data_IF_489587800932
#
_entry.id   IF_489587800932
#
_cell.length_a   1.000
_cell.length_b   1.000
_cell.length_c   1.000
_cell.angle_alpha   90.00
_cell.angle_beta   90.00
_cell.angle_gamma   90.00
#
_symmetry.space_group_name_H-M   'P 1'
#
loop_
_entity.id
_entity.type
_entity.pdbx_description
1 polymer ?
#
# COMPACT_ATOMS: atom_id res chain seq x y z
N UNK A 1 -15.11 -14.08 18.96
CA UNK A 1 -16.01 -13.36 18.21
C UNK A 1 -15.32 -12.10 18.25
N UNK A 2 -14.59 -11.67 19.36
CA UNK A 2 -13.78 -10.57 18.68
C UNK A 2 -12.38 -9.72 17.95
N UNK A 3 -11.92 -11.22 17.45
CA UNK A 3 -10.92 -10.76 16.47
C UNK A 3 -11.82 -10.92 15.08
N UNK A 4 -12.72 -11.13 14.52
CA UNK A 4 -13.61 -10.58 13.15
C UNK A 4 -14.22 -9.51 13.52
N UNK A 5 -14.57 -8.84 14.10
CA UNK A 5 -15.20 -7.19 14.13
C UNK A 5 -13.57 -6.79 13.95
N UNK A 6 -12.74 -6.86 15.11
CA UNK A 6 -11.34 -6.09 15.16
C UNK A 6 -10.74 -5.95 13.28
N UNK A 7 -10.66 -6.99 12.72
CA UNK A 7 -10.13 -6.84 11.53
C UNK A 7 -10.99 -6.38 11.06
N UNK A 8 -12.46 -6.50 10.92
CA UNK A 8 -13.50 -5.76 9.75
C UNK A 8 -12.82 -4.35 9.80
N UNK A 9 -13.14 -3.93 11.02
CA UNK A 9 -12.94 -2.46 11.26
C UNK A 9 -11.55 -2.02 11.10
N UNK A 10 -10.43 -2.54 10.87
CA UNK A 10 -9.37 -2.17 10.50
C UNK A 10 -8.83 -2.36 9.75
N UNK A 11 -9.44 -3.54 8.59
CA UNK A 11 -9.41 -3.38 6.74
C UNK A 11 -10.00 -2.10 6.59
N UNK A 12 -11.02 -1.58 7.10
CA UNK A 12 -12.15 -0.03 6.59
C UNK A 12 -11.12 0.84 6.79
N UNK A 13 -10.84 0.93 8.13
CA UNK A 13 -9.41 2.12 8.25
C UNK A 13 -8.86 2.49 7.59
N UNK A 14 -7.97 1.23 7.79
CA UNK A 14 -6.17 1.32 6.69
C UNK A 14 -7.03 1.79 5.06
N UNK A 15 -8.45 1.03 4.61
CA UNK A 15 -8.77 0.92 3.17
C UNK A 15 -8.32 2.61 3.08
N UNK A 16 -9.33 3.44 4.18
CA UNK A 16 -9.44 4.75 3.80
C UNK A 16 -8.17 5.55 4.42
N UNK A 17 -7.11 5.14 4.78
CA UNK A 17 -6.10 5.69 5.14
C UNK A 17 -5.02 5.68 3.83
N UNK A 18 -5.19 4.54 3.39
CA UNK A 18 -4.91 4.64 1.55
C UNK A 18 -5.65 5.43 0.55
N UNK A 19 -7.12 5.15 0.14
CA UNK A 19 -7.63 5.95 -0.66
C UNK A 19 -7.25 7.40 -0.82
N UNK A 20 -7.28 7.94 0.89
CA UNK A 20 -7.07 9.47 0.85
C UNK A 20 -5.69 10.06 0.22
N UNK A 21 -4.64 9.23 0.57
CA UNK A 21 -3.91 9.65 0.05
C UNK A 21 -3.18 9.33 -1.18
N UNK A 22 -3.80 7.95 -1.96
CA UNK A 22 -4.27 8.01 -3.16
C UNK A 22 -4.69 8.68 -4.03
N UNK A 23 -6.43 9.08 -3.50
CA UNK A 23 -6.86 10.50 -4.01
C UNK A 23 -5.92 11.60 -4.29
N UNK A 24 -5.18 11.55 -3.30
CA UNK A 24 -4.08 13.24 -3.31
C UNK A 24 -2.68 13.32 -4.36
N UNK A 25 -2.39 11.61 -4.64
CA UNK A 25 -1.15 11.98 -5.44
C UNK A 25 -1.85 11.94 -7.15
N UNK A 26 -3.09 11.03 -7.29
CA UNK A 26 -3.60 11.16 -8.39
C UNK A 26 -4.31 12.86 -8.82
N UNK A 27 -4.68 13.35 -7.95
CA UNK A 27 -5.50 14.36 -8.14
C UNK A 27 -4.78 15.56 -7.74
N UNK A 28 -4.33 16.31 -8.96
CA UNK A 28 -3.90 18.19 -8.08
C UNK A 28 -4.48 18.86 -7.34
N UNK A 29 -4.80 18.35 -6.54
CA UNK A 29 -5.29 18.83 -5.30
C UNK A 29 -5.07 20.71 -4.41
N UNK A 30 -3.75 20.49 -4.64
CA UNK A 30 -2.57 21.50 -4.55
C UNK A 30 -1.50 21.71 -5.26
N UNK A 31 -1.02 22.61 -5.49
CA UNK A 31 -0.21 23.04 -6.69
C UNK A 31 1.32 23.03 -5.67
N UNK A 32 0.97 23.28 -3.93
CA UNK A 32 2.25 23.31 -3.68
C UNK A 32 2.33 22.52 -3.13
N UNK A 33 1.47 21.28 -2.36
CA UNK A 33 1.93 20.02 -1.50
C UNK A 33 2.14 19.25 -2.79
N UNK A 34 1.85 19.21 -4.11
CA UNK A 34 2.03 18.56 -5.51
C UNK A 34 3.41 18.88 -6.14
N UNK A 35 3.83 19.83 -5.63
CA UNK A 35 5.08 20.01 -5.94
C UNK A 35 5.99 19.42 -4.43
N UNK A 36 6.05 19.40 -3.27
CA UNK A 36 6.74 18.52 -2.71
C UNK A 36 6.42 17.19 -3.13
N UNK A 37 5.70 17.00 -2.92
CA UNK A 37 5.50 15.33 -3.11
C UNK A 37 5.99 14.72 -4.23
N UNK A 38 5.94 15.17 -5.22
CA UNK A 38 6.80 15.28 -6.78
C UNK A 38 8.22 15.88 -6.59
N UNK A 39 8.63 16.04 -5.76
CA UNK A 39 10.15 16.60 -5.30
C UNK A 39 10.84 15.08 -4.46
N UNK A 40 9.77 14.47 -4.03
CA UNK A 40 9.95 13.41 -2.92
C UNK A 40 9.84 11.90 -4.17
N UNK A 41 8.93 12.25 -4.85
CA UNK A 41 8.73 11.23 -6.26
C UNK A 41 9.89 11.22 -6.88
N UNK A 42 10.23 12.11 -7.14
CA UNK A 42 11.89 12.41 -8.36
C UNK A 42 12.88 11.74 -7.41
N UNK A 43 13.33 12.17 -6.13
CA UNK A 43 14.17 11.40 -5.50
C UNK A 43 14.10 10.17 -5.39
N UNK A 44 12.99 9.38 -4.97
CA UNK A 44 12.27 7.71 -5.62
C UNK A 44 12.56 7.53 -6.39
N UNK A 45 12.29 7.94 -7.83
CA UNK A 45 12.91 7.55 -8.79
C UNK A 45 14.19 7.47 -9.70
N UNK A 46 15.24 7.62 -8.36
CA UNK A 46 16.75 7.61 -8.56
C UNK A 46 16.88 6.36 -7.78
N UNK A 47 16.27 5.88 -6.55
CA UNK A 47 16.78 5.06 -6.15
C UNK A 47 15.55 3.86 -6.19
N UNK A 48 14.71 3.68 -7.20
CA UNK A 48 13.72 2.80 -7.42
C UNK A 48 14.48 1.79 -7.89
N UNK A 49 13.92 0.34 -7.49
CA UNK A 49 14.19 -0.77 -7.82
C UNK A 49 13.86 -1.24 -9.51
N UNK A 50 12.77 -0.18 -9.85
CA UNK A 50 12.38 -0.05 -11.29
C UNK A 50 13.52 0.36 -12.40
N UNK A 51 14.83 1.25 -11.86
CA UNK A 51 15.55 1.66 -12.37
C UNK A 51 17.05 0.38 -12.66
N UNK A 52 16.68 -0.69 -12.09
CA UNK A 52 17.46 -1.44 -11.88
C UNK A 52 16.65 -3.16 -13.17
N UNK A 53 15.34 -2.40 -13.79
CA UNK A 53 14.96 -3.07 -14.85
C UNK A 53 15.57 -1.99 -16.36
N UNK A 54 16.29 -0.94 -16.01
CA UNK A 54 16.63 -0.25 -17.22
C UNK A 54 15.27 1.12 -17.38
N UNK A 55 14.39 1.02 -16.55
CA UNK A 55 13.14 1.50 -17.10
C UNK A 55 13.42 2.88 -16.04
N UNK A 56 13.65 4.56 -16.84
CA UNK A 56 13.81 5.41 -15.90
C UNK A 56 12.01 6.29 -15.73
N UNK A 57 11.63 6.06 -14.92
CA UNK A 57 10.05 6.13 -14.48
C UNK A 57 9.98 7.64 -14.69
N UNK A 58 9.23 8.28 -14.92
CA UNK A 58 8.47 9.83 -14.96
C UNK A 58 7.92 9.97 -13.59
N UNK A 59 8.96 10.90 -12.81
CA UNK A 59 8.52 11.41 -11.13
C UNK A 59 7.01 11.27 -11.34
N UNK A 60 6.19 11.91 -12.06
CA UNK A 60 4.60 12.42 -12.32
C UNK A 60 3.84 11.14 -12.54
N UNK A 61 4.48 10.46 -13.59
CA UNK A 61 3.72 9.23 -13.45
C UNK A 61 3.74 7.88 -12.61
N UNK A 62 5.20 7.44 -12.07
CA UNK A 62 5.34 7.29 -10.62
C UNK A 62 4.34 7.36 -9.24
N UNK A 63 4.28 8.96 -9.50
CA UNK A 63 3.63 9.23 -8.05
C UNK A 63 1.36 8.93 -8.47
N UNK A 64 1.57 9.07 -10.19
CA UNK A 64 0.11 8.83 -10.19
C UNK A 64 0.01 7.10 -10.02
N UNK A 65 0.55 6.36 -10.58
CA UNK A 65 0.63 5.36 -10.81
C UNK A 65 0.48 4.59 -9.13
N UNK A 66 1.48 5.25 -8.79
CA UNK A 66 1.28 4.52 -7.27
C UNK A 66 0.17 4.81 -6.50
N UNK A 67 -0.26 5.81 -6.56
CA UNK A 67 -1.49 6.86 -6.11
C UNK A 67 -2.80 5.99 -6.73
N UNK A 68 -2.78 5.65 -7.76
CA UNK A 68 -3.89 4.66 -8.54
C UNK A 68 -3.63 3.22 -7.73
N UNK A 69 -2.84 2.32 -7.55
CA UNK A 69 -2.95 1.48 -6.86
C UNK A 69 -2.91 1.58 -5.71
N UNK A 70 -2.72 2.02 -4.87
CA UNK A 70 -3.21 2.81 -3.68
C UNK A 70 -4.54 3.08 -3.26
N UNK A 71 -5.37 3.67 -4.09
CA UNK A 71 -7.01 3.41 -4.65
C UNK A 71 -7.61 2.89 -5.03
N UNK A 72 -7.16 1.89 -5.73
CA UNK A 72 -7.65 0.41 -6.05
C UNK A 72 -7.71 -0.07 -4.97
N UNK A 73 -6.47 -0.44 -4.27
CA UNK A 73 -6.31 -2.09 -3.75
C UNK A 73 -7.00 -1.31 -1.97
N UNK A 74 -6.76 -0.34 -1.50
CA UNK A 74 -7.32 0.65 -0.62
C UNK A 74 -9.00 0.27 -0.72
N UNK A 75 -9.63 0.87 -1.92
CA UNK A 75 -11.03 0.56 -2.09
C UNK A 75 -11.44 -1.21 -1.90
N UNK A 76 -10.37 -1.78 -2.84
CA UNK A 76 -10.69 -3.15 -2.32
C UNK A 76 -10.82 -3.79 -1.16
N UNK A 77 -9.72 -3.47 -0.34
CA UNK A 77 -9.96 -3.65 1.09
C UNK A 77 -11.10 -3.47 2.07
N UNK A 78 -11.45 -2.03 1.46
CA UNK A 78 -13.24 -1.80 2.45
C UNK A 78 -14.32 -2.52 1.90
N UNK A 79 -14.26 -2.67 0.49
CA UNK A 79 -15.64 -3.19 -0.61
C UNK A 79 -15.65 -4.63 -0.31
N UNK A 80 -14.09 -5.11 -0.87
CA UNK A 80 -13.85 -6.31 -1.13
C UNK A 80 -14.28 -7.65 -0.87
N UNK A 81 -14.52 -8.81 -1.23
CA UNK A 81 -15.15 -9.59 -0.57
C UNK A 81 -13.69 -10.11 -0.08
N UNK A 82 -13.73 -11.57 0.88
CA UNK A 82 -13.01 -12.11 2.01
C UNK A 82 -10.95 -12.09 1.01
N UNK A 83 -11.53 -12.56 0.18
CA UNK A 83 -10.44 -13.39 -0.96
C UNK A 83 -9.73 -12.47 -1.47
N UNK A 84 -10.48 -11.07 -2.02
CA UNK A 84 -9.91 -9.81 -2.59
C UNK A 84 -9.31 -9.05 -1.55
N UNK A 85 -9.66 -8.92 -0.26
CA UNK A 85 -9.41 -8.54 0.92
C UNK A 85 -7.75 -8.77 0.93
N UNK A 86 -7.26 -10.17 0.82
CA UNK A 86 -6.47 -11.05 1.13
C UNK A 86 -5.03 -10.45 -0.28
N UNK A 87 -5.79 -10.66 -1.37
CA UNK A 87 -4.79 -9.80 -2.50
C UNK A 87 -4.58 -8.57 -2.70
N UNK A 88 -5.59 -7.84 -2.29
CA UNK A 88 -5.65 -6.22 -1.44
C UNK A 88 -4.57 -6.11 -0.42
N UNK A 89 -4.42 -6.70 0.71
CA UNK A 89 -3.44 -6.60 1.90
C UNK A 89 -2.40 -7.00 0.98
N UNK A 90 -2.00 -7.79 0.73
CA UNK A 90 -0.87 -8.08 -0.25
C UNK A 90 0.10 -7.11 -0.82
N UNK A 91 -0.95 -6.53 -1.83
CA UNK A 91 -0.84 -5.70 -2.91
C UNK A 91 -0.37 -4.55 -1.77
N UNK A 92 -1.10 -4.25 -0.91
CA UNK A 92 0.00 -2.70 -0.48
C UNK A 92 0.31 -3.20 0.55
N UNK A 93 0.70 -4.51 1.22
CA UNK A 93 2.30 -4.59 1.56
C UNK A 93 3.18 -4.14 0.91
N UNK A 94 3.31 -4.71 -0.41
CA UNK A 94 4.15 -4.69 -1.35
C UNK A 94 4.50 -3.24 -1.93
N UNK A 95 3.30 -2.43 -1.09
CA UNK A 95 3.90 -0.76 -1.71
C UNK A 95 4.54 -0.21 -0.94
N UNK A 96 4.04 -0.71 0.48
CA UNK A 96 4.52 -0.24 1.96
C UNK A 96 5.85 -0.76 1.92
N UNK A 97 6.34 -2.35 1.50
CA UNK A 97 7.76 -2.60 1.22
C UNK A 97 8.82 -1.51 0.13
N UNK A 98 8.03 -1.67 -1.23
CA UNK A 98 8.61 -0.85 -1.78
C UNK A 98 9.03 0.36 -1.62
N UNK A 99 8.04 1.49 -0.76
CA UNK A 99 8.66 2.70 -0.23
C UNK A 99 9.17 2.57 0.71
N UNK A 100 9.31 1.62 2.00
CA UNK A 100 10.25 1.34 2.84
C UNK A 100 11.92 1.46 2.19
N UNK A 101 12.00 0.96 0.94
CA UNK A 101 13.19 0.13 0.44
C UNK A 101 13.67 1.57 -0.14
N UNK A 102 12.77 2.37 -0.82
CA UNK A 102 12.85 4.20 -1.42
C UNK A 102 13.49 4.89 -0.40
N UNK A 103 13.13 5.04 0.71
CA UNK A 103 13.37 5.46 1.78
C UNK A 103 14.48 5.42 2.95
N UNK A 104 14.85 4.39 2.91
CA UNK A 104 16.02 3.52 3.37
C UNK A 104 17.59 4.05 2.32
N UNK A 105 17.04 3.66 0.86
CA UNK A 105 17.88 4.35 0.20
C UNK A 105 18.62 5.75 0.03
N UNK A 106 17.27 6.76 0.09
CA UNK A 106 17.39 8.09 0.70
C UNK A 106 17.75 8.20 1.95
N UNK A 107 18.21 7.41 2.53
CA UNK A 107 18.60 7.69 4.44
C UNK A 107 17.64 8.27 4.70
N UNK A 108 16.91 8.15 4.73
CA UNK A 108 15.33 9.10 5.21
C UNK A 108 14.36 8.11 6.38
N UNK A 109 15.56 7.64 7.84
CA UNK A 109 15.04 6.87 8.74
C UNK A 109 14.10 7.41 9.62
N UNK A 110 13.54 8.88 9.81
CA UNK A 110 12.14 9.05 10.17
C UNK A 110 10.80 9.01 9.61
N UNK A 111 11.11 9.15 7.89
CA UNK A 111 10.01 8.60 6.79
C UNK A 111 9.69 7.12 7.51
N UNK A 112 10.51 6.02 7.23
CA UNK A 112 10.39 4.97 7.38
C UNK A 112 10.03 4.45 8.39
N UNK A 113 9.61 4.78 9.57
CA UNK A 113 8.57 4.21 10.58
C UNK A 113 7.25 4.05 10.45
N UNK A 114 6.73 4.93 9.41
CA UNK A 114 5.73 5.00 8.81
C UNK A 114 5.32 3.97 8.19
N UNK A 115 5.79 3.55 7.17
CA UNK A 115 5.35 2.28 6.51
C UNK A 115 5.98 1.09 6.87
N UNK A 116 6.84 1.23 7.92
CA UNK A 116 6.80 -0.24 8.40
C UNK A 116 5.48 -0.01 9.51
N UNK A 117 5.25 0.43 10.29
CA UNK A 117 4.14 0.54 11.54
C UNK A 117 2.74 0.34 10.13
N UNK A 118 2.42 0.47 9.19
CA UNK A 118 1.58 0.06 7.86
C UNK A 118 1.57 -1.62 7.71
N UNK A 119 2.57 -1.82 6.99
CA UNK A 119 3.31 -3.05 6.96
C UNK A 119 3.08 -4.07 7.96
N UNK A 120 3.48 -4.02 9.48
CA UNK A 120 3.13 -4.88 10.61
C UNK A 120 1.42 -4.99 10.61
N UNK A 121 1.08 -3.92 10.63
CA UNK A 121 -0.96 -3.95 10.68
C UNK A 121 -1.37 -4.61 9.45
N UNK A 122 -0.77 -4.62 8.19
CA UNK A 122 -1.46 -5.18 7.46
C UNK A 122 -1.26 -6.63 7.45
N UNK A 123 0.47 -7.05 7.57
CA UNK A 123 0.88 -8.24 7.91
C UNK A 123 -0.13 -8.92 9.07
N UNK A 124 -0.39 -8.43 9.88
CA UNK A 124 -1.64 -8.89 11.04
C UNK A 124 -2.90 -8.92 10.94
N UNK A 125 -3.30 -8.44 9.92
CA UNK A 125 -4.89 -8.49 8.86
C UNK A 125 -4.39 -9.56 8.19
N UNK A 126 -3.64 -9.70 7.33
CA UNK A 126 -3.66 -10.54 6.68
C UNK A 126 -3.55 -12.05 6.98
N UNK A 127 -2.82 -12.29 8.21
CA UNK A 127 -2.67 -13.54 9.06
C UNK A 127 -3.96 -13.66 9.91
N UNK A 128 -4.98 -12.99 10.64
CA UNK A 128 -5.73 -12.79 11.06
C UNK A 128 -6.76 -13.09 9.96
N UNK A 129 -6.71 -12.94 8.43
CA UNK A 129 -7.95 -13.15 7.26
C UNK A 129 -7.31 -14.80 7.09
N UNK A 130 -6.02 -14.94 6.76
CA UNK A 130 -6.11 -16.24 7.14
C UNK A 130 -6.30 -17.24 7.95
N UNK A 131 -6.27 -17.44 9.07
CA UNK A 131 -6.22 -17.87 10.14
C UNK A 131 -8.24 -18.58 10.10
N UNK A 132 -8.81 -17.39 9.49
CA UNK A 132 -10.11 -17.54 9.54
C UNK A 132 -10.82 -18.75 8.25
N UNK A 133 -9.84 -18.93 7.40
CA UNK A 133 -10.41 -19.61 6.15
C UNK A 133 -10.48 -21.03 7.08
N UNK A 134 -11.29 -21.81 7.36
CA UNK A 134 -11.68 -23.19 7.41
C UNK A 134 -10.85 -23.88 5.85
N UNK A 135 -9.79 -24.68 5.97
CA UNK A 135 -9.46 -26.04 5.40
C UNK A 135 -10.31 -26.24 4.33
N UNK A 136 -10.07 -25.37 3.14
CA UNK A 136 -10.58 -26.11 1.75
C UNK A 136 -9.41 -26.57 0.85
N UNK A 137 -8.99 -27.42 1.96
CA UNK A 137 -7.97 -28.40 1.11
C UNK A 137 -8.28 -30.18 1.52
N UNK A 138 -9.41 -30.69 1.52
CA UNK A 138 -10.07 -31.98 1.18
C UNK A 138 -11.02 -32.37 0.76
N UNK A 139 -11.54 -31.81 -0.69
CA UNK A 139 -12.03 -31.91 -1.18
C UNK A 139 -11.59 -31.67 -2.77
N UNK A 140 -10.24 -32.61 -3.49
CA UNK A 140 -10.02 -32.50 -4.87
C UNK A 140 -9.37 -33.74 -4.50
N UNK A 141 -10.05 -35.28 -4.38
CA UNK A 141 -9.84 -36.46 -5.17
C UNK A 141 -11.16 -36.76 -6.28
#
# INVERSE_FOLDING_TARGET
MASRFGTQVSTIILGFLFILPGIVKTVRLNTTLYREMLKTFKNFTEVSPLRCFGIQPNPQVYMQSTGVFELMLGTTLVVGSRTFKKLACLGVMALMLLTTYCQLMLRDFDAIIVPCGYFFLLAWIYLALDRMEPARRLKTD
#
